data_IF_661046476205
#
_entry.id   IF_661046476205
#
_cell.length_a   1.000
_cell.length_b   1.000
_cell.length_c   1.000
_cell.angle_alpha   90.00
_cell.angle_beta   90.00
_cell.angle_gamma   90.00
#
_symmetry.space_group_name_H-M   'P 1'
#
loop_
_entity.id
_entity.type
_entity.pdbx_description
1 polymer ?
#
# COMPACT_ATOMS: atom_id res chain seq x y z
N UNK A 1 -40.89 10.21 5.85
CA UNK A 1 -40.64 10.14 6.94
C UNK A 1 -39.83 8.94 7.57
N UNK A 2 -38.38 9.60 7.61
CA UNK A 2 -37.35 8.20 8.15
C UNK A 2 -37.56 7.86 9.31
N UNK A 3 -37.47 6.92 9.98
CA UNK A 3 -37.75 6.52 10.94
C UNK A 3 -36.27 6.01 11.32
N UNK A 4 -35.64 6.20 12.81
CA UNK A 4 -34.32 5.75 13.21
C UNK A 4 -33.61 4.65 12.60
N UNK A 5 -34.27 3.81 12.60
CA UNK A 5 -33.83 2.63 11.57
C UNK A 5 -33.38 2.37 10.47
N UNK A 6 -33.13 4.37 9.83
CA UNK A 6 -32.04 4.14 8.15
C UNK A 6 -31.10 4.89 8.06
N UNK A 7 -30.30 5.02 9.42
CA UNK A 7 -28.77 5.42 9.27
C UNK A 7 -27.94 4.51 9.67
N UNK A 8 -27.07 4.14 8.93
CA UNK A 8 -26.16 2.88 8.99
C UNK A 8 -25.61 3.33 10.41
N UNK A 9 -24.84 2.43 11.29
CA UNK A 9 -24.14 2.40 12.05
C UNK A 9 -22.63 3.00 12.28
N UNK A 10 -22.64 4.10 13.22
CA UNK A 10 -21.13 4.81 13.09
C UNK A 10 -20.53 4.16 14.02
N UNK A 11 -19.24 3.51 13.21
CA UNK A 11 -18.51 3.32 14.16
C UNK A 11 -17.09 4.19 14.61
N UNK A 12 -17.02 4.76 15.13
CA UNK A 12 -16.27 5.75 15.64
C UNK A 12 -15.09 5.17 16.33
N UNK A 13 -14.60 3.67 16.14
CA UNK A 13 -13.35 3.42 16.52
C UNK A 13 -12.38 2.72 15.25
N UNK A 14 -13.37 2.50 14.02
CA UNK A 14 -13.35 2.27 12.69
C UNK A 14 -12.87 4.00 12.47
N UNK A 15 -13.21 4.60 12.56
CA UNK A 15 -12.40 6.10 12.16
C UNK A 15 -11.36 6.26 13.12
N UNK A 16 -11.35 6.36 13.83
CA UNK A 16 -9.89 6.23 14.84
C UNK A 16 -8.63 5.57 14.50
N UNK A 17 -9.03 4.42 14.11
CA UNK A 17 -7.94 3.02 13.69
C UNK A 17 -7.56 3.08 12.33
N UNK A 18 -9.06 3.67 10.99
CA UNK A 18 -8.77 3.87 9.55
C UNK A 18 -7.19 5.22 9.77
N UNK A 19 -7.74 6.61 10.47
CA UNK A 19 -6.96 6.85 11.04
C UNK A 19 -5.03 7.10 11.19
N UNK A 20 -5.33 6.49 12.25
CA UNK A 20 -4.33 5.79 12.86
C UNK A 20 -3.53 5.00 11.67
N UNK A 21 -4.01 4.12 10.98
CA UNK A 21 -3.20 2.84 9.98
C UNK A 21 -3.15 3.66 8.55
N UNK A 22 -3.21 4.65 7.97
CA UNK A 22 -3.22 5.61 6.96
C UNK A 22 -2.09 6.39 7.55
N UNK A 23 -1.90 7.11 8.75
CA UNK A 23 -0.82 7.41 9.26
C UNK A 23 0.50 6.87 9.01
N UNK A 24 0.60 5.98 9.47
CA UNK A 24 1.66 4.65 10.05
C UNK A 24 1.77 4.13 8.88
N UNK A 25 0.86 3.67 8.11
CA UNK A 25 1.56 3.02 6.34
C UNK A 25 2.00 4.80 5.93
N UNK A 26 1.81 5.80 5.24
CA UNK A 26 1.89 6.87 4.92
C UNK A 26 3.40 7.23 5.26
N UNK A 27 3.32 7.08 6.30
CA UNK A 27 4.77 7.27 7.27
C UNK A 27 6.00 6.62 6.98
N UNK A 28 5.68 5.42 6.46
CA UNK A 28 6.31 3.97 6.84
C UNK A 28 6.91 3.49 5.02
N UNK A 29 6.21 4.00 3.95
CA UNK A 29 6.07 3.38 2.62
C UNK A 29 7.63 4.51 2.06
N UNK A 30 7.94 3.46 1.60
CA UNK A 30 9.29 4.00 0.84
C UNK A 30 8.87 3.68 -0.82
N UNK A 31 8.61 4.82 -1.26
CA UNK A 31 7.94 4.86 -2.48
C UNK A 31 9.24 5.80 -3.45
N UNK A 32 10.16 5.86 -3.27
CA UNK A 32 11.44 6.69 -4.05
C UNK A 32 11.89 6.17 -5.36
N UNK A 33 10.67 4.98 -6.05
CA UNK A 33 11.03 4.15 -7.23
C UNK A 33 9.56 4.70 -7.67
N UNK A 34 8.43 5.64 -7.24
CA UNK A 34 7.65 6.21 -8.10
C UNK A 34 7.41 7.68 -7.09
N UNK A 35 7.84 8.71 -7.07
CA UNK A 35 7.71 10.37 -6.62
C UNK A 35 6.22 10.44 -6.61
N UNK A 36 5.42 10.54 -7.92
CA UNK A 36 4.12 10.58 -8.11
C UNK A 36 3.25 10.34 -7.34
N UNK A 37 3.46 8.98 -6.78
CA UNK A 37 2.58 7.65 -5.47
C UNK A 37 2.81 8.69 -4.05
N UNK A 38 4.51 8.58 -4.39
CA UNK A 38 4.96 9.75 -2.72
C UNK A 38 4.91 10.60 -2.61
N UNK A 39 4.00 11.60 -3.82
CA UNK A 39 3.77 12.76 -3.28
C UNK A 39 1.65 12.92 -3.23
N UNK A 40 1.69 11.79 -3.45
CA UNK A 40 -0.12 11.63 -3.02
C UNK A 40 -0.38 10.94 -1.97
N UNK A 41 0.55 10.04 -1.41
CA UNK A 41 0.58 9.58 -0.15
C UNK A 41 0.82 10.88 0.83
N UNK A 42 1.92 11.32 0.99
CA UNK A 42 2.04 12.38 1.65
C UNK A 42 0.49 13.46 1.69
N UNK A 43 0.30 13.72 0.40
CA UNK A 43 -1.37 14.36 0.51
C UNK A 43 -2.17 14.11 1.14
N UNK A 44 -2.06 12.80 0.97
CA UNK A 44 -3.30 11.51 1.46
C UNK A 44 -3.16 11.91 2.54
N UNK A 45 -1.84 11.48 3.67
CA UNK A 45 -1.83 11.62 5.10
C UNK A 45 -2.01 13.48 6.08
N UNK A 46 -1.94 14.84 4.85
CA UNK A 46 -2.02 15.97 5.22
C UNK A 46 -3.92 15.94 5.61
N UNK A 47 -4.25 15.46 4.66
CA UNK A 47 -5.94 15.47 4.22
C UNK A 47 -6.27 14.79 5.21
N UNK A 48 -6.27 13.62 5.41
CA UNK A 48 -6.39 12.69 6.66
C UNK A 48 -6.68 13.40 7.73
N UNK A 49 -5.59 13.85 7.95
CA UNK A 49 -5.36 14.77 9.42
C UNK A 49 -6.08 15.97 9.73
N UNK A 50 -6.03 16.91 8.14
CA UNK A 50 -7.15 18.01 8.36
C UNK A 50 -8.54 17.53 8.47
N UNK A 51 -9.03 16.49 7.75
CA UNK A 51 -10.39 16.12 8.09
C UNK A 51 -10.87 15.31 9.55
N UNK A 52 -9.50 14.51 10.00
CA UNK A 52 -9.94 14.42 11.55
C UNK A 52 -10.29 15.62 12.10
N UNK A 53 -9.46 16.26 12.31
CA UNK A 53 -9.25 17.11 13.07
C UNK A 53 -10.27 18.19 12.82
N UNK A 54 -10.89 18.18 11.98
CA UNK A 54 -12.00 19.06 11.72
C UNK A 54 -13.44 18.32 11.82
N UNK A 55 -13.14 17.21 11.55
CA UNK A 55 -14.64 16.05 12.01
C UNK A 55 -15.08 16.45 13.56
N UNK A 56 -13.80 15.25 14.69
CA UNK A 56 -13.49 15.99 15.94
C UNK A 56 -13.95 17.75 16.12
N UNK A 57 -13.33 18.40 15.95
CA UNK A 57 -13.32 19.90 16.51
C UNK A 57 -14.83 20.33 16.27
N UNK A 58 -15.72 19.85 15.37
CA UNK A 58 -16.96 20.34 15.10
C UNK A 58 -17.89 19.65 15.13
N UNK A 59 -17.81 18.09 15.45
CA UNK A 59 -18.80 17.46 16.34
C UNK A 59 -19.21 17.99 17.32
N UNK A 60 -17.94 18.23 18.46
CA UNK A 60 -17.59 18.61 19.64
C UNK A 60 -18.69 20.19 19.72
N UNK A 61 -18.36 21.18 19.22
CA UNK A 61 -18.67 22.59 18.98
C UNK A 61 -20.37 21.99 18.60
N UNK A 62 -20.63 21.61 17.77
CA UNK A 62 -22.08 21.26 17.60
C UNK A 62 -22.73 20.70 18.65
N UNK A 63 -22.52 19.44 19.15
CA UNK A 63 -23.17 19.31 20.76
C UNK A 63 -22.74 20.49 21.61
N UNK A 64 -22.62 20.93 21.60
CA UNK A 64 -22.47 22.29 22.67
C UNK A 64 -23.74 23.42 21.91
N UNK A 65 -23.63 23.94 21.29
CA UNK A 65 -25.12 23.83 20.20
C UNK A 65 -26.12 23.19 20.61
N UNK A 66 -25.71 22.20 20.37
CA UNK A 66 -27.31 21.52 20.43
C UNK A 66 -27.80 20.95 21.98
N UNK A 67 -27.00 21.59 22.67
CA UNK A 67 -27.00 21.07 24.15
C UNK A 67 -27.36 22.47 25.02
N UNK A 68 -27.28 23.69 24.73
CA UNK A 68 -27.15 24.96 25.10
C UNK A 68 -28.92 24.88 25.73
N UNK A 69 -28.82 25.50 26.84
CA UNK A 69 -30.01 25.87 27.76
C UNK A 69 -31.17 26.33 26.68
N UNK A 70 -31.33 27.30 25.91
CA UNK A 70 -31.91 27.91 25.20
C UNK A 70 -32.59 27.17 24.03
N UNK A 71 -32.35 25.46 23.75
CA UNK A 71 -32.62 24.35 23.19
C UNK A 71 -33.64 23.80 24.17
N UNK A 72 -33.60 23.81 25.37
CA UNK A 72 -34.16 22.48 26.15
C UNK A 72 -35.18 23.39 27.11
N UNK A 73 -35.34 24.28 27.45
CA UNK A 73 -35.79 25.30 28.68
C UNK A 73 -36.93 25.84 28.53
N UNK A 74 -37.59 26.36 27.06
CA UNK A 74 -38.39 27.28 26.50
C UNK A 74 -40.05 27.05 27.45
N UNK A 75 -40.64 25.54 27.20
CA UNK A 75 -41.45 25.50 28.23
C UNK A 75 -41.61 25.41 29.78
N UNK A 76 -40.47 25.34 30.71
CA UNK A 76 -40.40 25.78 31.75
C UNK A 76 -40.14 26.84 31.84
N UNK A 77 -39.66 27.97 31.65
CA UNK A 77 -39.36 29.24 31.22
C UNK A 77 -40.99 30.15 30.99
N UNK A 78 -41.85 29.46 29.77
CA UNK A 78 -43.26 29.87 29.95
C UNK A 78 -43.79 29.62 30.98
N UNK A 79 -43.82 28.57 31.25
CA UNK A 79 -44.88 28.42 32.54
C UNK A 79 -44.73 29.14 33.70
N UNK A 80 -42.93 29.52 33.95
CA UNK A 80 -42.67 30.16 35.51
C UNK A 80 -43.60 31.89 35.24
N UNK A 81 -43.44 32.23 33.61
CA UNK A 81 -43.88 33.64 33.31
C UNK A 81 -45.56 33.35 33.86
N UNK A 82 -46.05 32.46 32.93
CA UNK A 82 -47.81 32.20 33.62
C UNK A 82 -47.79 32.29 34.42
N UNK A 83 -47.25 31.09 35.69
CA UNK A 83 -47.72 30.94 37.37
C UNK A 83 -47.22 32.39 37.76
N UNK A 84 -46.45 33.27 37.43
CA UNK A 84 -45.94 34.63 38.01
C UNK A 84 -47.24 35.02 39.00
N UNK A 85 -47.24 35.60 40.16
CA UNK A 85 -48.33 36.51 40.80
C UNK A 85 -47.81 37.47 40.61
N UNK A 86 -46.56 37.97 40.20
CA UNK A 86 -46.26 39.71 40.19
C UNK A 86 -46.56 40.01 38.81
N UNK A 87 -47.23 39.72 37.97
CA UNK A 87 -47.19 39.80 36.23
C UNK A 87 -48.61 39.81 36.26
N UNK A 88 -49.10 41.28 35.73
CA UNK A 88 -50.31 40.99 35.20
C UNK A 88 -50.61 40.53 33.45
N UNK A 89 -51.81 40.30 32.99
CA UNK A 89 -51.93 39.61 32.15
C UNK A 89 -51.30 39.84 30.59
N UNK A 90 -51.46 41.29 30.79
CA UNK A 90 -50.45 42.22 29.29
C UNK A 90 -49.22 41.72 30.02
N UNK A 91 -48.83 41.91 30.58
CA UNK A 91 -47.09 41.64 30.97
C UNK A 91 -46.58 40.42 30.66
N UNK A 92 -47.64 39.48 31.44
CA UNK A 92 -47.18 37.83 30.78
C UNK A 92 -46.71 37.80 29.58
N UNK A 93 -48.04 38.23 28.36
CA UNK A 93 -47.83 38.32 27.60
C UNK A 93 -46.82 38.48 26.62
N UNK A 94 -46.75 39.63 27.15
CA UNK A 94 -45.57 40.65 26.86
C UNK A 94 -44.10 40.16 26.98
N UNK A 95 -43.84 39.06 27.90
CA UNK A 95 -42.55 38.81 28.26
C UNK A 95 -42.65 37.01 27.65
N UNK A 96 -43.43 36.46 27.62
CA UNK A 96 -43.79 35.24 26.94
C UNK A 96 -43.55 35.22 25.48
N UNK A 97 -43.76 36.99 24.87
CA UNK A 97 -43.58 37.32 23.35
C UNK A 97 -42.25 37.24 23.25
N UNK A 98 -41.51 37.66 24.53
CA UNK A 98 -40.43 38.11 24.28
C UNK A 98 -39.41 36.83 24.23
N UNK A 99 -39.86 36.50 25.15
CA UNK A 99 -38.82 34.81 25.65
C UNK A 99 -39.29 34.25 24.36
N UNK A 100 -40.25 33.71 23.24
CA UNK A 100 -40.07 33.34 22.05
C UNK A 100 -39.36 34.02 21.01
N UNK A 101 -39.53 34.86 20.96
CA UNK A 101 -38.70 35.68 20.05
C UNK A 101 -37.06 35.55 20.52
N UNK A 102 -36.61 35.96 21.75
CA UNK A 102 -35.83 35.53 22.08
C UNK A 102 -34.71 34.07 21.32
N UNK A 103 -35.77 32.87 21.92
CA UNK A 103 -35.35 31.87 21.45
C UNK A 103 -35.43 31.38 20.37
N UNK A 104 -36.16 31.47 19.13
CA UNK A 104 -36.43 32.06 17.81
C UNK A 104 -34.78 32.58 17.37
N UNK A 105 -34.49 33.34 17.37
CA UNK A 105 -33.22 34.16 17.47
C UNK A 105 -32.05 33.64 17.47
N UNK A 106 -32.02 33.14 18.47
CA UNK A 106 -30.72 31.98 19.47
C UNK A 106 -30.69 30.70 18.35
N UNK A 107 -32.02 30.46 17.93
CA UNK A 107 -31.64 29.33 17.52
C UNK A 107 -31.65 29.00 16.12
N UNK A 108 -32.14 30.38 15.50
CA UNK A 108 -31.57 30.62 14.06
C UNK A 108 -30.08 30.50 14.17
N UNK A 109 -29.55 31.49 15.05
CA UNK A 109 -28.10 31.59 14.69
C UNK A 109 -27.14 30.13 15.18
N UNK A 110 -27.79 29.39 15.75
CA UNK A 110 -27.58 27.90 16.19
C UNK A 110 -27.40 27.20 15.30
N UNK A 111 -28.52 27.45 14.20
CA UNK A 111 -29.07 26.34 13.42
C UNK A 111 -27.70 27.12 11.87
N UNK A 112 -27.42 28.15 11.51
CA UNK A 112 -26.69 29.16 10.91
C UNK A 112 -24.85 28.33 11.22
N UNK A 113 -24.59 28.49 12.70
CA UNK A 113 -23.52 27.90 12.93
C UNK A 113 -23.24 26.49 12.77
N UNK A 114 -24.40 25.45 12.84
CA UNK A 114 -23.93 24.12 13.00
C UNK A 114 -23.95 23.92 11.45
N UNK A 115 -25.03 24.78 10.38
CA UNK A 115 -24.36 24.71 8.42
C UNK A 115 -23.32 25.15 8.29
N UNK A 116 -22.64 26.02 9.06
CA UNK A 116 -21.04 26.28 8.75
C UNK A 116 -20.20 24.84 9.00
N UNK A 117 -20.59 24.70 10.01
CA UNK A 117 -19.59 23.71 10.79
C UNK A 117 -19.68 22.22 9.62
N UNK A 118 -20.55 22.34 9.13
CA UNK A 118 -21.18 21.09 8.75
C UNK A 118 -20.35 21.02 7.30
N UNK A 119 -20.66 22.42 6.43
CA UNK A 119 -20.03 22.44 5.20
C UNK A 119 -18.75 23.15 5.77
N UNK A 120 -18.12 23.30 6.40
CA UNK A 120 -16.65 22.84 6.85
C UNK A 120 -15.86 21.10 6.75
N UNK A 121 -17.05 20.29 7.79
CA UNK A 121 -16.53 18.96 7.54
C UNK A 121 -16.68 18.42 6.16
N UNK A 122 -18.04 19.00 5.13
CA UNK A 122 -17.91 18.33 3.99
C UNK A 122 -16.99 18.26 3.11
N UNK A 123 -16.48 19.60 2.94
CA UNK A 123 -15.05 20.34 2.21
C UNK A 123 -14.09 19.30 2.54
N UNK A 124 -13.51 19.10 4.18
CA UNK A 124 -12.33 18.61 4.17
C UNK A 124 -12.66 17.17 4.09
N UNK A 125 -13.65 16.58 3.70
CA UNK A 125 -14.22 15.43 3.49
C UNK A 125 -13.92 15.10 2.00
N UNK A 126 -14.35 16.31 1.29
CA UNK A 126 -14.08 16.27 -0.30
C UNK A 126 -12.48 16.24 -0.38
N UNK A 127 -11.71 16.91 0.02
CA UNK A 127 -10.42 17.28 -0.16
C UNK A 127 -9.88 15.70 0.23
N UNK A 128 -10.62 14.88 0.82
CA UNK A 128 -9.67 13.59 1.27
C UNK A 128 -10.21 12.61 -0.27
N UNK A 129 -11.38 12.59 -0.67
CA UNK A 129 -11.88 11.91 -1.50
C UNK A 129 -11.19 12.19 -2.90
N UNK A 130 -11.03 13.19 -3.10
CA UNK A 130 -10.32 13.69 -4.56
C UNK A 130 -9.04 12.73 -4.47
N UNK A 131 -8.31 12.88 -3.77
CA UNK A 131 -7.00 11.87 -3.48
C UNK A 131 -7.55 10.49 -3.62
N UNK A 132 -6.87 10.55 -5.10
CA UNK A 132 -7.37 9.01 -5.69
C UNK A 132 -5.90 8.30 -5.98
N UNK A 133 -5.61 7.23 -5.57
CA UNK A 133 -4.59 6.34 -5.83
C UNK A 133 -4.82 5.27 -7.18
N UNK A 134 -4.26 5.71 -8.32
CA UNK A 134 -5.05 5.14 -9.83
C UNK A 134 -4.40 3.74 -9.60
N UNK A 135 -4.84 2.75 -10.47
CA UNK A 135 -4.51 1.92 -11.42
C UNK A 135 -2.76 1.91 -11.41
N UNK A 136 -3.01 3.13 -12.03
CA UNK A 136 -1.60 4.03 -13.15
C UNK A 136 -0.58 3.73 -11.98
N UNK A 137 -0.83 4.66 -10.83
CA UNK A 137 0.08 4.88 -9.78
C UNK A 137 0.60 3.59 -9.07
N UNK A 138 0.04 2.50 -9.25
CA UNK A 138 -0.20 1.06 -8.50
C UNK A 138 0.42 0.27 -9.45
N UNK A 139 0.79 0.47 -10.47
CA UNK A 139 1.96 -0.33 -11.14
C UNK A 139 3.07 -0.31 -11.16
N UNK A 140 3.66 -1.74 -11.01
CA UNK A 140 5.25 -1.80 -11.05
C UNK A 140 5.85 -1.20 -12.35
N UNK A 141 6.84 -0.26 -12.18
CA UNK A 141 7.43 0.45 -13.08
C UNK A 141 7.80 -0.42 -13.94
N UNK A 142 7.56 0.08 -15.95
CA UNK A 142 8.67 -1.11 -16.85
C UNK A 142 9.32 -1.59 -16.57
N UNK A 143 10.61 0.05 -16.31
CA UNK A 143 12.11 -0.91 -16.21
C UNK A 143 12.38 -1.88 -15.36
N UNK A 144 11.18 -2.48 -14.64
CA UNK A 144 11.35 -3.66 -13.59
C UNK A 144 10.27 -4.67 -14.22
N UNK A 145 9.73 -4.79 -15.05
CA UNK A 145 8.69 -5.84 -15.46
C UNK A 145 9.54 -6.97 -16.00
N UNK A 146 10.94 -7.02 -15.86
CA UNK A 146 11.25 -8.04 -16.73
C UNK A 146 11.55 -9.30 -15.88
N UNK A 147 11.22 -10.55 -16.81
CA UNK A 147 11.03 -12.05 -15.77
C UNK A 147 12.18 -12.45 -15.19
N UNK A 148 12.97 -11.92 -13.82
CA UNK A 148 13.92 -12.06 -13.46
C UNK A 148 13.99 -13.69 -13.02
N UNK A 149 12.83 -13.96 -12.39
CA UNK A 149 13.12 -15.51 -11.91
C UNK A 149 13.27 -16.40 -13.35
N UNK A 150 12.81 -16.27 -14.52
CA UNK A 150 13.22 -16.76 -15.46
C UNK A 150 14.70 -16.48 -15.88
N UNK A 151 15.13 -15.54 -15.31
CA UNK A 151 16.65 -15.47 -16.10
C UNK A 151 17.22 -15.97 -14.90
N UNK A 152 17.11 -15.77 -13.37
CA UNK A 152 17.53 -16.65 -11.92
C UNK A 152 17.53 -17.92 -12.71
N UNK A 153 16.83 -18.77 -12.91
CA UNK A 153 16.60 -20.05 -13.75
C UNK A 153 17.25 -20.59 -14.47
N UNK A 154 17.40 -19.74 -16.00
CA UNK A 154 18.21 -19.97 -16.83
C UNK A 154 20.28 -20.08 -16.59
N UNK A 155 19.80 -18.85 -15.43
CA UNK A 155 21.30 -18.55 -15.23
C UNK A 155 22.07 -19.63 -14.37
N UNK A 156 20.82 -20.60 -13.86
CA UNK A 156 21.37 -21.91 -12.76
C UNK A 156 21.73 -22.80 -13.75
N UNK A 157 20.69 -23.62 -14.56
CA UNK A 157 20.73 -24.05 -15.14
C UNK A 157 22.13 -23.74 -16.32
N UNK A 158 22.20 -22.71 -16.41
CA UNK A 158 23.86 -22.76 -17.16
C UNK A 158 24.83 -22.77 -16.95
N UNK A 159 24.84 -22.26 -15.43
CA UNK A 159 25.89 -22.78 -14.06
C UNK A 159 26.05 -24.21 -14.00
N UNK A 160 24.54 -25.39 -13.65
CA UNK A 160 25.14 -26.51 -13.78
C UNK A 160 25.75 -27.54 -14.93
N UNK A 161 25.02 -26.73 -16.05
CA UNK A 161 25.98 -27.39 -17.50
C UNK A 161 27.50 -26.92 -16.94
N UNK A 162 27.85 -25.94 -17.13
CA UNK A 162 29.54 -25.20 -17.06
C UNK A 162 30.20 -26.50 -15.94
N UNK A 163 29.24 -26.65 -14.83
CA UNK A 163 30.50 -27.47 -13.76
C UNK A 163 30.38 -28.86 -14.35
N UNK A 164 29.50 -29.70 -14.90
CA UNK A 164 29.62 -30.95 -15.06
C UNK A 164 30.73 -30.86 -16.54
N UNK A 165 30.64 -29.59 -17.35
CA UNK A 165 31.46 -29.79 -18.00
C UNK A 165 33.02 -28.98 -18.00
N UNK A 166 33.01 -28.68 -16.45
CA UNK A 166 34.51 -28.44 -16.00
C UNK A 166 34.78 -29.50 -15.22
N UNK A 167 33.78 -30.61 -14.84
CA UNK A 167 34.20 -31.72 -13.93
C UNK A 167 34.60 -32.97 -15.21
N UNK A 168 33.90 -32.76 -16.38
CA UNK A 168 34.53 -33.38 -17.49
C UNK A 168 35.66 -33.29 -17.59
N UNK A 169 36.33 -32.00 -18.13
CA UNK A 169 37.79 -31.46 -18.65
C UNK A 169 39.03 -31.89 -17.27
N UNK A 170 38.42 -31.39 -16.09
CA UNK A 170 38.89 -31.84 -14.61
C UNK A 170 39.60 -32.86 -14.81
N UNK A 171 38.55 -34.18 -14.92
CA UNK A 171 38.66 -35.50 -15.03
C UNK A 171 39.62 -35.98 -15.55
N UNK A 172 39.38 -35.45 -17.11
CA UNK A 172 40.48 -35.55 -18.11
C UNK A 172 41.56 -35.02 -18.36
N UNK A 173 41.97 -34.01 -17.50
CA UNK A 173 43.54 -33.50 -17.08
C UNK A 173 44.04 -34.35 -15.92
N UNK A 174 43.27 -34.78 -15.33
CA UNK A 174 43.68 -35.86 -13.83
C UNK A 174 44.63 -36.90 -14.21
N UNK A 175 43.53 -37.77 -15.65
CA UNK A 175 43.64 -38.57 -16.23
C UNK A 175 45.47 -39.14 -16.96
N UNK A 176 45.54 -37.62 -17.49
CA UNK A 176 46.64 -37.34 -18.03
C UNK A 176 47.87 -37.09 -16.94
N UNK A 177 47.81 -36.31 -16.09
CA UNK A 177 48.55 -35.94 -14.94
C UNK A 177 49.36 -37.66 -14.35
N UNK A 178 48.20 -38.28 -13.98
CA UNK A 178 48.26 -39.39 -13.08
C UNK A 178 49.32 -40.20 -13.67
N UNK A 179 49.08 -40.59 -15.15
CA UNK A 179 49.37 -41.37 -16.22
C UNK A 179 51.44 -41.12 -16.27
N UNK A 180 51.26 -39.82 -16.16
CA UNK A 180 52.24 -39.34 -16.75
C UNK A 180 52.76 -39.18 -18.13
N UNK A 181 51.28 -39.20 -18.68
CA UNK A 181 51.65 -39.05 -20.52
C UNK A 181 51.74 -37.96 -20.86
N UNK A 182 51.67 -36.49 -20.26
CA UNK A 182 51.84 -35.20 -20.59
C UNK A 182 52.84 -34.69 -21.72
N UNK A 183 54.03 -35.45 -21.27
CA UNK A 183 55.32 -35.12 -22.27
C UNK A 183 55.17 -36.11 -23.56
N UNK A 184 54.59 -36.96 -23.31
CA UNK A 184 53.15 -37.88 -24.75
C UNK A 184 52.95 -37.35 -25.35
N UNK A 185 52.02 -36.29 -25.05
CA UNK A 185 50.49 -35.37 -25.50
C UNK A 185 51.59 -34.26 -25.63
N UNK A 186 52.78 -33.56 -25.37
CA UNK A 186 53.35 -32.77 -25.54
C UNK A 186 53.23 -31.07 -26.66
N UNK A 187 53.08 -32.40 -27.71
CA UNK A 187 52.72 -31.79 -28.85
C UNK A 187 51.61 -32.29 -29.77
N UNK A 188 50.80 -33.50 -29.43
CA UNK A 188 50.39 -33.70 -29.75
C UNK A 188 48.95 -34.84 -28.87
N UNK A 189 47.75 -34.32 -28.55
CA UNK A 189 46.46 -35.52 -28.00
C UNK A 189 46.59 -36.55 -29.17
N UNK A 190 46.56 -38.03 -28.92
CA UNK A 190 46.48 -39.45 -29.66
C UNK A 190 45.23 -39.31 -30.29
N UNK A 191 44.90 -39.85 -31.31
CA UNK A 191 44.03 -40.41 -32.26
C UNK A 191 43.48 -41.43 -31.33
N UNK A 192 42.71 -42.02 -31.54
CA UNK A 192 41.76 -42.72 -30.89
C UNK A 192 42.68 -44.17 -30.58
N UNK A 193 43.25 -44.42 -31.76
CA UNK A 193 43.85 -45.65 -31.64
C UNK A 193 45.00 -45.62 -31.06
N UNK A 194 45.68 -44.54 -30.44
CA UNK A 194 46.65 -44.20 -29.39
C UNK A 194 46.67 -44.20 -28.37
N UNK A 195 45.11 -43.26 -28.12
CA UNK A 195 44.61 -43.60 -26.51
C UNK A 195 44.21 -45.14 -26.16
N UNK A 196 43.80 -45.82 -27.03
CA UNK A 196 44.18 -47.05 -27.02
C UNK A 196 45.13 -48.43 -26.98
N UNK A 197 46.34 -47.46 -27.35
CA UNK A 197 47.47 -47.95 -27.13
C UNK A 197 48.62 -48.11 -25.61
N UNK A 198 47.31 -46.45 -24.81
CA UNK A 198 47.73 -46.74 -23.53
C UNK A 198 46.59 -47.38 -22.67
N UNK A 199 46.88 -48.15 -22.02
CA UNK A 199 45.70 -49.74 -21.55
C UNK A 199 44.50 -48.52 -20.17
N UNK A 200 43.81 -47.77 -20.98
CA UNK A 200 42.75 -47.45 -20.31
C UNK A 200 41.70 -48.33 -20.29
N UNK A 201 40.75 -48.09 -19.15
CA UNK A 201 39.42 -48.86 -18.94
C UNK A 201 38.48 -48.14 -20.73
N UNK A 202 37.71 -48.67 -21.37
CA UNK A 202 36.65 -47.94 -21.81
C UNK A 202 35.74 -46.51 -21.06
N UNK A 203 35.85 -46.84 -20.01
CA UNK A 203 35.23 -45.68 -19.39
C UNK A 203 35.90 -44.02 -19.27
N UNK A 204 37.20 -44.51 -19.24
CA UNK A 204 38.30 -43.13 -19.21
C UNK A 204 38.26 -42.79 -20.87
N UNK A 205 38.44 -44.10 -21.96
CA UNK A 205 38.52 -43.33 -22.99
C UNK A 205 37.09 -42.39 -23.33
N UNK A 206 36.08 -42.82 -22.77
CA UNK A 206 34.62 -42.04 -23.12
C UNK A 206 35.22 -40.95 -22.84
N UNK A 207 35.68 -40.31 -21.64
CA UNK A 207 35.44 -39.22 -20.86
C UNK A 207 36.87 -38.46 -21.48
N UNK A 208 37.43 -39.00 -22.43
CA UNK A 208 38.46 -38.14 -22.83
C UNK A 208 37.43 -37.42 -24.33
N UNK A 209 37.18 -38.36 -25.13
CA UNK A 209 36.40 -38.16 -26.69
C UNK A 209 35.25 -37.00 -25.79
N UNK A 210 34.81 -36.84 -24.85
CA UNK A 210 33.70 -35.95 -23.97
C UNK A 210 34.39 -34.56 -24.16
N UNK A 211 35.68 -35.11 -23.22
CA UNK A 211 36.69 -33.65 -23.39
C UNK A 211 37.19 -33.07 -24.57
N UNK A 212 37.30 -33.99 -25.73
CA UNK A 212 37.49 -33.20 -27.07
C UNK A 212 35.94 -32.19 -27.24
N UNK A 213 35.02 -32.96 -27.60
CA UNK A 213 34.00 -32.07 -28.28
C UNK A 213 33.81 -31.03 -27.51
N UNK A 214 34.19 -30.57 -25.45
CA UNK A 214 34.37 -29.31 -25.15
C UNK A 214 35.16 -28.11 -25.44
N UNK A 215 36.47 -28.76 -25.78
CA UNK A 215 37.46 -28.02 -26.17
C UNK A 215 37.28 -27.26 -27.75
N UNK A 216 36.45 -27.97 -28.66
CA UNK A 216 36.04 -27.56 -29.79
C UNK A 216 35.08 -26.54 -29.30
N UNK A 217 34.06 -26.74 -28.52
CA UNK A 217 32.66 -25.88 -28.05
C UNK A 217 33.28 -24.24 -27.41
N UNK A 218 34.31 -24.81 -26.98
CA UNK A 218 35.12 -23.67 -26.00
C UNK A 218 36.00 -22.45 -26.10
N UNK A 219 36.96 -23.33 -26.93
CA UNK A 219 38.32 -22.58 -27.60
C UNK A 219 37.55 -22.04 -29.46
N UNK A 220 36.64 -22.47 -29.84
CA UNK A 220 36.09 -22.33 -30.91
C UNK A 220 37.67 -22.34 -32.63
N UNK A 221 38.51 -23.24 -31.82
CA UNK A 221 39.60 -24.36 -32.58
C UNK A 221 38.91 -24.89 -33.51
N UNK A 222 38.84 -24.90 -35.02
CA UNK A 222 38.76 -25.77 -36.10
C UNK A 222 39.78 -26.74 -36.32
N UNK A 223 41.37 -26.90 -35.65
CA UNK A 223 42.30 -27.14 -35.69
C UNK A 223 42.35 -29.01 -35.44
N UNK A 224 42.75 -29.66 -35.77
CA UNK A 224 42.66 -31.43 -35.28
C UNK A 224 43.86 -31.46 -34.38
N UNK A 225 44.41 -30.19 -34.09
CA UNK A 225 45.68 -30.38 -32.90
C UNK A 225 45.38 -30.05 -31.43
N UNK A 226 45.10 -30.93 -30.41
CA UNK A 226 44.68 -30.90 -29.56
C UNK A 226 45.92 -31.09 -28.98
N UNK A 227 46.14 -30.32 -27.66
CA UNK A 227 47.26 -30.55 -26.61
C UNK A 227 46.90 -29.90 -25.38
N UNK A 228 47.84 -30.74 -24.08
CA UNK A 228 47.85 -30.04 -22.77
C UNK A 228 47.51 -28.97 -22.81
N UNK A 229 47.86 -27.94 -23.52
CA UNK A 229 47.80 -26.57 -22.62
C UNK A 229 46.26 -26.01 -23.21
N UNK A 230 46.01 -26.10 -24.43
CA UNK A 230 44.71 -26.52 -25.03
C UNK A 230 43.58 -26.93 -24.19
N UNK A 231 44.03 -27.80 -23.24
CA UNK A 231 42.72 -28.22 -22.03
C UNK A 231 42.81 -27.44 -20.70
N UNK A 232 43.98 -27.21 -20.32
CA UNK A 232 44.49 -26.24 -19.51
C UNK A 232 43.55 -24.78 -19.93
N UNK A 233 43.89 -24.28 -21.02
CA UNK A 233 43.13 -23.35 -21.24
C UNK A 233 41.30 -23.40 -21.13
N UNK A 234 41.18 -24.27 -21.92
CA UNK A 234 39.33 -24.74 -22.10
C UNK A 234 38.79 -24.21 -20.33
N UNK A 235 39.61 -25.37 -19.49
CA UNK A 235 39.37 -25.47 -18.11
C UNK A 235 39.38 -23.84 -17.52
N UNK A 236 40.27 -23.20 -17.99
CA UNK A 236 40.18 -21.42 -17.46
C UNK A 236 39.33 -20.96 -18.04
N UNK A 237 38.32 -20.83 -19.49
CA UNK A 237 37.65 -20.25 -20.07
C UNK A 237 36.23 -20.47 -19.30
N UNK A 238 36.49 -21.82 -18.71
CA UNK A 238 35.17 -22.74 -18.42
C UNK A 238 34.71 -21.88 -16.56
N UNK A 239 36.00 -21.98 -16.04
CA UNK A 239 36.22 -20.85 -14.89
C UNK A 239 35.49 -19.59 -14.92
N UNK A 240 35.97 -19.21 -15.63
CA UNK A 240 35.95 -17.71 -15.97
C UNK A 240 34.24 -17.39 -16.48
N UNK A 241 33.72 -18.54 -16.99
CA UNK A 241 32.29 -18.52 -17.26
C UNK A 241 31.36 -18.54 -16.03
N UNK A 242 31.86 -19.40 -15.31
CA UNK A 242 31.53 -19.69 -14.31
C UNK A 242 31.80 -18.92 -13.44
N UNK A 243 32.07 -17.93 -13.16
CA UNK A 243 32.75 -16.80 -12.56
C UNK A 243 31.71 -15.81 -13.01
N UNK A 244 31.36 -15.88 -14.21
CA UNK A 244 30.62 -14.23 -14.88
C UNK A 244 28.99 -15.16 -14.21
N UNK A 245 28.50 -16.18 -14.12
CA UNK A 245 27.34 -16.63 -13.78
C UNK A 245 27.16 -16.37 -12.24
N UNK A 246 27.93 -16.66 -11.68
CA UNK A 246 27.74 -16.33 -10.38
C UNK A 246 27.96 -14.97 -9.92
N UNK A 247 28.97 -14.22 -10.74
CA UNK A 247 28.93 -12.47 -10.28
C UNK A 247 27.19 -12.06 -11.06
N UNK A 248 26.70 -12.79 -12.55
CA UNK A 248 25.47 -12.18 -13.06
C UNK A 248 23.91 -12.94 -11.37
N UNK A 249 24.62 -13.84 -10.89
CA UNK A 249 23.79 -14.32 -10.04
C UNK A 249 23.32 -13.54 -8.81
N UNK A 250 24.37 -12.53 -8.50
CA UNK A 250 24.30 -11.89 -7.60
C UNK A 250 23.35 -10.84 -7.90
N UNK A 251 23.66 -9.84 -9.01
CA UNK A 251 22.91 -9.19 -9.44
C UNK A 251 21.46 -9.10 -9.70
N UNK A 252 21.24 -10.46 -10.14
CA UNK A 252 19.96 -10.76 -10.42
C UNK A 252 19.16 -10.80 -8.98
N UNK A 253 19.74 -11.65 -7.89
CA UNK A 253 19.24 -11.94 -6.67
C UNK A 253 18.81 -10.93 -6.01
N UNK A 254 20.05 -9.88 -6.43
CA UNK A 254 20.00 -8.29 -5.77
C UNK A 254 18.07 -7.62 -6.53
N UNK A 255 18.33 -7.73 -7.75
CA UNK A 255 17.16 -6.88 -8.56
C UNK A 255 15.73 -7.67 -8.49
N UNK A 256 16.14 -9.43 -7.96
CA UNK A 256 14.69 -9.52 -7.28
C UNK A 256 14.16 -9.32 -6.16
N UNK A 257 15.07 -8.81 -4.79
CA UNK A 257 14.95 -8.68 -4.17
C UNK A 257 14.38 -6.75 -3.86
N UNK A 258 14.69 -6.08 -4.66
CA UNK A 258 14.60 -4.88 -5.55
C UNK A 258 13.11 -4.78 -5.57
N UNK A 259 12.71 -5.70 -6.67
CA UNK A 259 11.68 -5.79 -7.49
C UNK A 259 10.02 -6.45 -6.17
N UNK A 260 10.87 -7.64 -5.93
CA UNK A 260 10.01 -8.37 -4.04
C UNK A 260 9.64 -6.83 -3.39
N UNK A 261 10.39 -5.85 -2.64
CA UNK A 261 10.38 -4.89 -2.14
C UNK A 261 9.27 -3.71 -3.01
N UNK A 262 9.66 -3.41 -3.94
CA UNK A 262 8.92 -2.30 -4.99
C UNK A 262 7.29 -3.31 -4.66
N UNK A 263 6.90 -4.44 -5.41
CA UNK A 263 6.01 -4.81 -4.91
C UNK A 263 5.08 -4.81 -4.37
N UNK A 264 5.86 -5.51 -2.58
CA UNK A 264 5.33 -5.31 -1.53
C UNK A 264 4.85 -3.73 -0.86
N UNK A 265 5.47 -2.75 -1.59
CA UNK A 265 5.29 -1.33 -0.93
C UNK A 265 3.61 -0.82 -2.15
N UNK A 266 4.00 -1.35 -2.82
CA UNK A 266 2.85 -0.82 -4.15
C UNK A 266 1.46 -1.43 -3.46
N UNK A 267 1.69 -2.82 -3.07
CA UNK A 267 0.39 -3.39 -2.51
C UNK A 267 0.28 -2.53 -1.14
N UNK A 268 0.94 -2.32 0.10
CA UNK A 268 0.78 -1.49 0.86
C UNK A 268 -0.01 -0.48 0.69
N UNK A 269 0.39 0.39 -0.37
CA UNK A 269 -0.19 1.55 -1.03
C UNK A 269 -1.27 1.51 -1.50
N UNK A 270 -1.82 0.16 -2.34
CA UNK A 270 -3.29 0.08 -2.43
C UNK A 270 -3.94 0.02 -1.36
N UNK A 271 -3.60 -0.86 -0.23
CA UNK A 271 -4.65 -0.76 1.20
C UNK A 271 -4.78 0.77 2.13
N UNK A 272 -4.51 1.73 1.29
CA UNK A 272 -4.49 3.18 1.65
C UNK A 272 -6.05 3.69 1.24
N UNK A 273 -5.66 3.24 -0.07
CA UNK A 273 -7.51 3.23 -0.87
C UNK A 273 -8.65 2.71 0.36
N UNK A 274 -8.36 1.55 0.63
CA UNK A 274 -9.56 -0.04 1.22
C UNK A 274 -9.12 1.19 2.77
N UNK A 275 -8.59 1.95 3.54
CA UNK A 275 -8.53 2.32 4.80
C UNK A 275 -9.39 3.49 4.75
N UNK A 276 -8.70 4.34 3.40
CA UNK A 276 -9.52 6.23 2.79
C UNK A 276 -10.99 5.82 3.15
N UNK A 277 -11.50 5.08 1.87
CA UNK A 277 -13.25 4.86 1.58
C UNK A 277 -13.85 4.72 3.31
N UNK A 278 -12.95 3.32 3.56
CA UNK A 278 -14.20 2.74 5.28
C UNK A 278 -14.15 4.29 6.16
N UNK A 279 -12.89 5.42 6.10
CA UNK A 279 -12.93 6.24 6.90
C UNK A 279 -13.63 7.31 6.47
N UNK A 280 -13.90 7.38 5.28
CA UNK A 280 -14.78 8.55 4.23
C UNK A 280 -16.36 8.23 4.29
N UNK A 281 -16.51 7.02 4.27
CA UNK A 281 -17.89 6.53 4.61
C UNK A 281 -18.17 6.77 6.28
N UNK A 282 -17.83 6.27 6.87
CA UNK A 282 -18.04 6.43 8.25
C UNK A 282 -18.06 7.98 8.85
N UNK A 283 -17.00 8.96 8.24
CA UNK A 283 -16.95 10.30 8.32
C UNK A 283 -17.97 11.22 7.88
N UNK A 284 -18.67 10.53 6.37
CA UNK A 284 -19.88 10.71 5.93
C UNK A 284 -21.48 10.11 6.58
N UNK A 285 -21.40 9.03 7.18
CA UNK A 285 -22.46 8.55 8.07
C UNK A 285 -22.26 10.28 9.24
N UNK A 286 -21.50 10.83 10.30
CA UNK A 286 -21.29 11.46 11.16
C UNK A 286 -22.26 12.76 10.24
N UNK A 287 -21.80 12.96 9.21
CA UNK A 287 -21.86 14.44 8.61
C UNK A 287 -23.88 14.40 8.52
N UNK A 288 -23.90 13.21 7.89
CA UNK A 288 -25.39 13.34 7.55
C UNK A 288 -26.58 12.66 8.33
N UNK A 289 -25.70 12.40 9.70
CA UNK A 289 -26.80 12.23 10.86
C UNK A 289 -27.31 13.78 11.64
N UNK A 290 -25.95 14.15 11.43
CA UNK A 290 -26.28 15.83 11.96
C UNK A 290 -27.00 16.61 10.68
N UNK A 291 -27.21 16.57 9.80
CA UNK A 291 -27.96 17.31 8.45
C UNK A 291 -28.99 16.94 8.88
N UNK A 292 -29.46 15.35 8.70
CA UNK A 292 -30.97 15.01 9.01
C UNK A 292 -31.73 15.54 10.14
N UNK A 293 -30.79 15.15 11.79
CA UNK A 293 -31.05 16.07 12.79
C UNK A 293 -31.80 17.45 12.27
N UNK A 294 -30.63 18.24 11.76
CA UNK A 294 -30.78 19.61 11.47
C UNK A 294 -31.87 19.74 10.44
N UNK A 295 -32.55 19.08 9.53
CA UNK A 295 -33.30 19.21 8.51
C UNK A 295 -35.02 18.38 9.41
N UNK A 296 -35.06 18.30 10.42
CA UNK A 296 -36.22 17.63 11.61
C UNK A 296 -36.75 19.11 12.32
N UNK A 297 -35.55 19.73 12.15
CA UNK A 297 -35.99 21.19 13.22
C UNK A 297 -35.85 21.97 12.16
N UNK A 298 -37.37 22.39 12.19
CA UNK A 298 -37.88 23.55 10.86
C UNK A 298 -37.84 24.95 11.79
N UNK A 299 -37.66 25.71 11.37
CA UNK A 299 -37.51 27.28 12.18
C UNK A 299 -38.51 28.43 11.04
N UNK A 300 -38.64 27.91 10.23
CA UNK A 300 -39.42 28.58 9.14
C UNK A 300 -40.85 29.08 9.56
N UNK A 301 -41.24 28.76 10.61
CA UNK A 301 -42.95 28.78 10.51
C UNK A 301 -42.86 29.75 12.51
N UNK A 302 -44.28 29.74 12.34
CA UNK A 302 -44.79 30.30 14.25
C UNK A 302 -44.33 29.32 14.71
N UNK A 303 -43.49 29.30 16.26
CA UNK A 303 -43.80 28.48 17.66
C UNK A 303 -45.11 28.24 17.32
N UNK A 304 -45.63 27.28 17.66
CA UNK A 304 -46.66 26.83 18.70
C UNK A 304 -45.61 25.77 19.77
N UNK A 305 -46.45 26.04 20.79
CA UNK A 305 -45.70 24.85 21.94
C UNK A 305 -46.06 23.43 21.25
N UNK A 306 -46.19 22.99 20.63
CA UNK A 306 -46.68 21.64 20.03
C UNK A 306 -45.22 21.46 19.27
N UNK A 307 -44.63 22.49 18.70
CA UNK A 307 -43.71 21.80 17.63
C UNK A 307 -42.31 21.59 18.67
N UNK A 308 -42.27 22.47 20.11
CA UNK A 308 -41.08 22.24 20.79
C UNK A 308 -40.87 20.60 21.29
N UNK A 309 -41.61 20.09 21.49
CA UNK A 309 -42.25 18.86 21.94
C UNK A 309 -41.42 17.60 21.75
N UNK A 310 -41.41 17.95 20.26
CA UNK A 310 -40.69 16.77 19.48
C UNK A 310 -38.88 16.55 19.23
N UNK A 311 -38.77 17.19 20.88
CA UNK A 311 -37.38 17.47 21.15
C UNK A 311 -36.99 16.47 22.04
N UNK A 312 -37.45 15.36 22.16
CA UNK A 312 -37.02 14.52 23.40
C UNK A 312 -35.65 13.86 23.15
N UNK A 313 -34.62 13.58 23.71
CA UNK A 313 -33.29 13.65 23.33
C UNK A 313 -33.16 12.13 22.91
N UNK A 314 -32.47 12.22 21.78
CA UNK A 314 -31.86 10.50 20.95
C UNK A 314 -30.26 10.36 21.26
N UNK A 315 -30.42 11.52 22.16
CA UNK A 315 -28.54 11.02 22.57
C UNK A 315 -28.34 10.31 23.80
N UNK A 316 -29.26 9.74 24.38
CA UNK A 316 -29.32 8.83 25.65
C UNK A 316 -29.47 7.67 24.99
N UNK A 317 -28.57 6.76 24.25
CA UNK A 317 -28.24 5.20 24.17
C UNK A 317 -27.01 5.51 22.94
#
# INVERSE_FOLDING_TARGET
>A
MFTVTDFPLINIALIKNNKKNINALAGRLELSFNSALGSKVQRLDKAINAAHETLLTHTVKIAVRLTDKNYIRLRPMILEIENSPSLGDEQKKQSIAALEYDYLTSQKESHRVIAQLLLAMENTQNDLDDIKLSELDLRVPHSMTEDINTKLENNKLRQQQLNVDLQTLSTAIHLIDDKNIADYLADWIPSEETINAVSFSASKVEIFKQALILLKKYLSYISEHLNYLKMIEARNVLRLEIQKCRDRESVLIELQKKHAAVTQALNEAETLNVLKNDYHTQATNVTRRIEHYMGKVNFDGPLSSDNVDAIKPEFNT
#
